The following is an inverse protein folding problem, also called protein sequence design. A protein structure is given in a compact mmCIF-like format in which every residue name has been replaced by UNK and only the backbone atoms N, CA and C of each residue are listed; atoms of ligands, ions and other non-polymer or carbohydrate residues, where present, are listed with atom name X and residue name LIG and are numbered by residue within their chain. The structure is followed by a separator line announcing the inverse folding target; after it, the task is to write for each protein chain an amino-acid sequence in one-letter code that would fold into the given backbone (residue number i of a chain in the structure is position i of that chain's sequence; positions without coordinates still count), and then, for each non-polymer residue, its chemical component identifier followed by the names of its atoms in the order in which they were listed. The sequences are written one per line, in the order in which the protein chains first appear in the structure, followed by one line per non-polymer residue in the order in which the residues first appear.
data_IF_093467157303
#
_entry.id   IF_093467157303
#
_cell.length_a   1.000
_cell.length_b   1.000
_cell.length_c   1.000
_cell.angle_alpha   90.00
_cell.angle_beta   90.00
_cell.angle_gamma   90.00
#
_symmetry.space_group_name_H-M   'P 1'
#
loop_
_entity.id
_entity.type
_entity.pdbx_description
1 polymer ?
#
# COMPACT_ATOMS: atom_id res chain seq x y z
N UNK A 1 6.75 4.73 -24.57
CA UNK A 1 5.40 5.25 -24.99
C UNK A 1 5.22 5.36 -22.96
N UNK A 2 4.28 6.43 -22.85
CA UNK A 2 3.70 6.69 -21.45
C UNK A 2 2.72 5.47 -21.12
N UNK A 3 2.56 5.20 -19.59
CA UNK A 3 1.54 4.53 -19.52
C UNK A 3 0.38 4.87 -19.03
N UNK A 4 -0.72 4.11 -20.05
CA UNK A 4 -2.01 4.82 -20.44
C UNK A 4 -3.16 4.74 -19.19
N UNK A 5 -3.76 5.51 -18.81
CA UNK A 5 -4.46 5.93 -17.54
C UNK A 5 -5.23 4.82 -17.45
N UNK A 6 -5.24 3.62 -16.46
CA UNK A 6 -6.56 2.56 -15.75
C UNK A 6 -7.54 3.23 -16.21
N UNK A 7 -8.67 2.21 -17.48
CA UNK A 7 -9.79 2.77 -17.59
C UNK A 7 -10.49 1.94 -16.29
N UNK A 8 -11.57 2.85 -15.96
CA UNK A 8 -12.25 2.59 -14.87
C UNK A 8 -13.57 2.15 -15.09
N UNK A 9 -13.83 0.69 -15.15
CA UNK A 9 -15.43 0.34 -15.37
C UNK A 9 -16.01 0.56 -13.83
N UNK A 10 -17.01 1.48 -13.71
CA UNK A 10 -17.76 0.87 -12.71
C UNK A 10 -18.90 0.09 -12.76
N UNK A 11 -18.67 -0.93 -11.75
CA UNK A 11 -19.39 -2.15 -11.13
C UNK A 11 -19.97 -1.49 -10.22
N UNK A 12 -21.51 -1.75 -10.92
CA UNK A 12 -22.97 -1.81 -10.51
C UNK A 12 -22.86 -0.66 -8.83
N UNK A 13 -23.50 -0.17 -8.06
CA UNK A 13 -23.46 0.38 -6.71
C UNK A 13 -23.56 -0.54 -5.84
N UNK A 14 -22.55 -1.08 -5.06
CA UNK A 14 -23.23 -2.18 -3.62
C UNK A 14 -23.95 -1.04 -3.19
N UNK A 15 -24.96 -1.62 -2.38
CA UNK A 15 -25.54 -1.19 -1.63
C UNK A 15 -24.77 -0.65 -0.22
N UNK A 16 -25.14 0.62 0.04
CA UNK A 16 -23.99 1.27 1.33
C UNK A 16 -23.60 0.57 2.28
N UNK A 17 -24.72 -0.51 2.81
CA UNK A 17 -24.62 -1.24 3.84
C UNK A 17 -23.44 -2.10 3.87
N UNK A 18 -23.54 -3.05 2.71
CA UNK A 18 -22.26 -4.29 2.51
C UNK A 18 -21.32 -3.48 1.95
N UNK A 19 -21.20 -1.95 1.45
CA UNK A 19 -19.90 -1.74 0.98
C UNK A 19 -19.03 -1.07 2.90
N UNK A 20 -19.69 -0.55 3.70
CA UNK A 20 -19.22 -0.58 5.06
C UNK A 20 -19.20 -2.11 5.62
N UNK A 21 -19.65 -3.46 5.24
CA UNK A 21 -18.96 -4.54 6.08
C UNK A 21 -17.75 -4.86 5.52
N UNK A 22 -17.54 -4.30 3.97
CA UNK A 22 -16.44 -4.70 3.23
C UNK A 22 -15.55 -3.90 3.68
N UNK A 23 -15.62 -2.79 4.30
CA UNK A 23 -14.29 -1.83 4.45
C UNK A 23 -14.03 -2.71 5.54
N UNK A 24 -15.24 -2.90 6.87
CA UNK A 24 -14.54 -3.24 8.19
C UNK A 24 -14.18 -4.45 8.31
N UNK A 25 -14.52 -5.60 7.19
CA UNK A 25 -13.62 -6.66 7.38
C UNK A 25 -12.63 -6.50 6.47
N UNK A 26 -12.20 -5.72 5.50
CA UNK A 26 -10.71 -5.61 5.05
C UNK A 26 -9.57 -5.22 5.95
N UNK A 27 -10.38 -4.19 7.16
CA UNK A 27 -9.61 -3.21 7.86
C UNK A 27 -9.07 -3.89 8.89
N UNK A 28 -10.08 -5.42 9.47
CA UNK A 28 -10.12 -6.38 10.35
C UNK A 28 -8.52 -7.31 9.86
N UNK A 29 -8.61 -7.69 8.55
CA UNK A 29 -7.76 -8.64 7.93
C UNK A 29 -6.64 -8.27 8.01
N UNK A 30 -6.26 -6.53 7.67
CA UNK A 30 -5.05 -5.99 7.67
C UNK A 30 -4.65 -5.83 9.13
N UNK A 31 -5.53 -5.35 9.73
CA UNK A 31 -4.86 -5.33 11.49
C UNK A 31 -4.60 -6.86 12.23
N UNK A 32 -4.88 -7.70 11.26
CA UNK A 32 -4.41 -9.31 11.65
C UNK A 32 -2.94 -9.01 11.45
N UNK A 33 -2.83 -8.79 9.95
CA UNK A 33 -1.86 -9.43 9.33
C UNK A 33 -0.71 -8.42 9.98
N UNK A 34 -0.94 -6.94 10.04
CA UNK A 34 -0.01 -6.20 10.91
C UNK A 34 0.25 -6.36 12.09
N UNK A 35 -0.45 -6.72 12.87
CA UNK A 35 -0.31 -7.24 14.19
C UNK A 35 0.66 -9.10 14.21
N UNK A 36 -0.17 -9.57 13.14
CA UNK A 36 1.05 -10.67 12.73
C UNK A 36 2.36 -10.59 12.84
N UNK A 37 2.89 -9.77 11.50
CA UNK A 37 3.85 -9.35 11.31
C UNK A 37 4.62 -8.56 12.39
N UNK A 38 4.02 -7.67 12.69
CA UNK A 38 4.67 -6.99 14.61
C UNK A 38 5.24 -8.16 15.39
N UNK A 39 4.68 -8.98 15.46
CA UNK A 39 5.03 -10.05 15.91
C UNK A 39 5.89 -11.06 15.96
N UNK A 40 5.90 -11.32 14.67
CA UNK A 40 6.84 -12.31 13.75
C UNK A 40 8.69 -11.43 13.76
N UNK A 41 8.34 -10.33 13.63
CA UNK A 41 9.62 -9.24 13.88
C UNK A 41 10.20 -9.17 15.24
N UNK A 42 9.35 -8.64 16.53
CA UNK A 42 9.83 -8.19 17.44
C UNK A 42 10.17 -10.12 18.28
N UNK A 43 9.51 -10.81 18.03
CA UNK A 43 10.04 -12.66 18.49
C UNK A 43 11.25 -13.31 17.67
N UNK A 44 11.66 -12.51 16.66
CA UNK A 44 12.81 -13.00 16.18
C UNK A 44 14.20 -12.87 16.62
N UNK A 45 14.93 -14.61 16.65
CA UNK A 45 15.84 -14.54 17.61
C UNK A 45 17.12 -14.85 16.17
N UNK A 46 17.01 -14.25 15.59
CA UNK A 46 18.26 -13.75 14.42
C UNK A 46 19.03 -12.29 14.95
N UNK A 47 20.37 -13.08 14.86
CA UNK A 47 21.23 -11.84 14.61
C UNK A 47 20.41 -10.36 14.39
N UNK A 48 21.33 -9.24 15.05
CA UNK A 48 20.91 -8.34 14.90
C UNK A 48 21.55 -7.37 13.66
N UNK A 49 20.90 -6.87 12.42
CA UNK A 49 21.48 -6.95 11.33
C UNK A 49 21.47 -8.27 10.08
N UNK A 50 21.00 -9.40 10.78
CA UNK A 50 21.06 -10.45 9.57
C UNK A 50 19.69 -10.08 8.64
N UNK A 51 20.19 -10.52 7.61
CA UNK A 51 18.89 -10.00 6.24
C UNK A 51 17.39 -10.74 6.47
N UNK A 52 17.52 -11.67 7.59
CA UNK A 52 16.16 -12.20 8.41
C UNK A 52 15.63 -11.37 8.78
N UNK A 53 16.07 -10.75 9.87
CA UNK A 53 15.69 -9.51 10.73
C UNK A 53 15.13 -8.14 9.51
N UNK A 54 16.34 -8.06 8.88
CA UNK A 54 16.17 -6.48 7.68
C UNK A 54 14.71 -7.19 7.00
N UNK A 55 14.52 -8.34 6.83
CA UNK A 55 13.56 -8.71 5.40
C UNK A 55 12.47 -8.98 6.85
N UNK A 56 11.98 -8.97 8.29
CA UNK A 56 10.97 -8.98 8.76
C UNK A 56 10.64 -7.81 9.51
N UNK A 57 11.78 -6.97 9.38
CA UNK A 57 11.30 -5.23 9.56
C UNK A 57 10.64 -4.85 8.16
N UNK A 58 11.09 -4.90 7.29
CA UNK A 58 10.53 -4.73 5.88
C UNK A 58 9.06 -4.78 6.01
N UNK A 59 9.01 -6.26 6.37
CA UNK A 59 7.73 -6.56 6.21
C UNK A 59 6.63 -6.41 7.07
N UNK A 60 6.92 -6.11 8.23
CA UNK A 60 5.93 -5.21 9.32
C UNK A 60 5.91 -3.84 8.66
N UNK A 61 6.78 -2.59 8.22
CA UNK A 61 6.96 -1.40 8.10
C UNK A 61 5.46 -1.78 6.61
N UNK A 62 5.93 -2.44 5.80
CA UNK A 62 4.56 -2.14 4.90
C UNK A 62 3.17 -2.82 5.24
N UNK A 63 3.43 -4.11 6.03
CA UNK A 63 1.87 -3.98 6.70
C UNK A 63 1.16 -2.65 7.73
N UNK A 64 2.35 -2.11 8.21
CA UNK A 64 1.51 -0.94 9.06
C UNK A 64 1.16 0.24 7.87
N UNK A 65 2.47 0.62 6.84
CA UNK A 65 1.84 1.24 5.80
C UNK A 65 0.56 1.45 4.88
N UNK A 66 0.14 0.25 4.72
CA UNK A 66 -1.12 -0.39 4.52
C UNK A 66 -2.21 -0.52 5.27
N UNK A 67 -1.86 -0.45 6.69
CA UNK A 67 -3.03 -0.20 6.66
C UNK A 67 -3.71 0.90 7.37
N UNK A 68 -2.31 1.89 7.59
CA UNK A 68 -2.35 2.97 8.28
C UNK A 68 -3.21 3.78 6.45
N UNK A 69 -2.70 3.46 5.82
CA UNK A 69 -2.94 4.24 4.51
C UNK A 69 -4.65 3.83 4.34
N UNK A 70 -4.69 2.35 4.25
CA UNK A 70 -6.08 1.82 4.04
C UNK A 70 -7.19 2.43 5.00
N UNK A 71 -6.68 2.95 6.10
CA UNK A 71 -7.69 2.97 7.51
C UNK A 71 -8.10 4.90 6.86
N UNK A 72 -7.42 5.72 6.76
CA UNK A 72 -6.88 6.84 6.27
C UNK A 72 -7.96 6.93 4.81
N UNK A 73 -7.88 6.19 3.85
CA UNK A 73 -9.04 6.23 2.50
C UNK A 73 -10.36 5.22 2.78
N UNK A 74 -10.40 5.08 3.62
CA UNK A 74 -11.86 3.67 4.25
C UNK A 74 -12.55 4.96 5.10
N UNK A 75 -12.23 6.03 5.94
CA UNK A 75 -12.51 7.05 6.35
C UNK A 75 -13.25 7.94 5.45
N UNK A 76 -12.49 8.51 4.36
CA UNK A 76 -12.94 9.22 3.60
C UNK A 76 -14.13 8.39 2.32
N UNK A 77 -13.79 7.05 2.33
CA UNK A 77 -15.16 6.62 1.24
C UNK A 77 -16.30 5.77 2.04
N UNK A 78 -15.84 5.54 3.53
CA UNK A 78 -17.38 5.60 4.56
C UNK A 78 -18.34 6.73 4.72
N UNK A 79 -17.65 8.14 4.52
CA UNK A 79 -18.23 9.28 4.69
C UNK A 79 -19.62 9.37 2.95
N UNK A 80 -19.11 9.07 2.14
CA UNK A 80 -19.91 8.55 0.74
C UNK A 80 -21.69 8.02 1.25
N UNK A 81 -22.34 9.52 0.71
CA UNK A 81 -23.89 9.06 0.55
C UNK A 81 -24.63 9.00 -0.30
N UNK A 82 -23.52 9.28 -1.65
CA UNK A 82 -24.44 9.12 -3.13
C UNK A 82 -23.17 8.47 -4.11
N UNK A 83 -23.12 7.96 -4.91
CA UNK A 83 -22.69 7.24 -5.78
C UNK A 83 -21.28 8.26 -6.51
N UNK A 84 -21.97 9.53 -7.44
CA UNK A 84 -21.10 11.02 -7.58
C UNK A 84 -20.06 11.25 -6.23
N UNK A 85 -20.38 11.26 -5.28
CA UNK A 85 -19.16 11.49 -3.97
C UNK A 85 -18.27 10.38 -3.55
N UNK A 86 -18.91 9.00 -4.04
CA UNK A 86 -17.74 7.87 -4.10
C UNK A 86 -16.71 7.93 -5.15
N UNK A 87 -17.42 8.58 -6.56
CA UNK A 87 -16.51 8.61 -7.68
C UNK A 87 -15.47 9.27 -7.29
N UNK A 88 -16.22 10.69 -6.83
CA UNK A 88 -15.40 11.72 -7.05
C UNK A 88 -13.75 11.56 -5.99
N UNK A 89 -14.18 10.39 -4.68
CA UNK A 89 -13.12 10.47 -3.53
C UNK A 89 -12.12 9.40 -4.21
N UNK A 90 -12.87 8.65 -4.91
CA UNK A 90 -11.76 7.30 -6.00
C UNK A 90 -10.61 8.09 -6.79
N UNK A 91 -11.64 8.77 -7.49
CA UNK A 91 -10.37 9.77 -8.62
C UNK A 91 -9.30 10.19 -7.89
N UNK A 92 -9.77 10.95 -6.60
CA UNK A 92 -8.68 11.60 -5.70
C UNK A 92 -7.65 10.37 -4.95
N UNK A 93 -8.19 9.06 -4.64
CA UNK A 93 -7.27 8.19 -4.25
C UNK A 93 -6.59 7.85 -5.11
N UNK A 94 -7.17 8.02 -6.35
CA UNK A 94 -6.37 7.30 -7.45
C UNK A 94 -4.99 7.99 -8.31
N UNK A 95 -5.01 9.23 -8.22
CA UNK A 95 -4.25 10.41 -8.20
C UNK A 95 -2.83 10.40 -6.85
N UNK A 96 -3.86 9.87 -5.43
CA UNK A 96 -2.53 9.81 -4.67
C UNK A 96 -1.69 8.69 -4.75
N UNK A 97 -2.62 7.70 -5.36
CA UNK A 97 -1.75 6.38 -5.53
C UNK A 97 -0.47 6.42 -6.59
N UNK A 98 -0.87 7.14 -7.83
CA UNK A 98 -0.24 7.67 -8.96
C UNK A 98 1.00 8.53 -7.98
N UNK A 99 1.03 9.19 -7.96
CA UNK A 99 1.64 10.65 -7.05
C UNK A 99 2.65 9.83 -6.58
N UNK A 100 2.52 8.72 -5.33
CA UNK A 100 3.38 8.17 -4.38
C UNK A 100 3.50 6.84 -5.45
N UNK A 101 3.16 6.08 -6.23
CA UNK A 101 3.95 5.17 -7.33
C UNK A 101 5.08 6.31 -8.00
N UNK A 102 4.96 7.15 -8.68
CA UNK A 102 5.88 8.10 -9.44
C UNK A 102 7.32 8.34 -8.44
N UNK A 103 6.64 9.21 -7.05
CA UNK A 103 7.88 9.38 -6.35
C UNK A 103 8.73 8.00 -6.08
N UNK A 104 8.21 6.63 -5.60
CA UNK A 104 8.76 5.57 -5.37
C UNK A 104 10.25 5.38 -6.91
N UNK A 105 8.82 5.34 -7.60
CA UNK A 105 9.95 5.40 -8.84
C UNK A 105 11.44 6.52 -9.04
N UNK A 106 10.96 7.42 -8.77
CA UNK A 106 11.75 8.37 -9.29
C UNK A 106 13.23 7.99 -7.71
N UNK A 107 12.95 8.07 -6.59
CA UNK A 107 13.65 7.86 -5.71
C UNK A 107 14.38 6.27 -5.76
N UNK A 108 13.79 5.57 -6.74
CA UNK A 108 14.06 4.38 -7.36
C UNK A 108 15.43 4.26 -8.14
N UNK A 109 15.41 4.98 -9.20
CA UNK A 109 16.21 4.98 -10.30
C UNK A 109 17.27 6.23 -9.33
N UNK A 110 17.12 7.03 -8.59
CA UNK A 110 18.38 7.93 -7.76
C UNK A 110 19.65 6.51 -7.22
N UNK A 111 20.23 6.45 -7.92
CA UNK A 111 22.10 6.10 -7.35
C UNK A 111 22.07 7.29 -6.17
N UNK A 112 22.29 7.08 -5.58
CA UNK A 112 22.78 7.50 -4.03
C UNK A 112 23.58 6.62 -3.47
N UNK A 113 24.92 6.77 -3.18
CA UNK A 113 25.95 6.35 -2.34
C UNK A 113 25.77 5.20 -1.57
N UNK A 114 25.85 3.96 -1.53
CA UNK A 114 24.98 2.56 -0.68
C UNK A 114 25.42 2.45 0.26
N UNK A 115 26.97 3.49 1.14
CA UNK A 115 27.39 3.33 2.30
C UNK A 115 27.44 3.26 3.65
N UNK A 116 25.96 4.40 3.69
CA UNK A 116 25.54 5.00 5.19
C UNK A 116 24.36 5.22 5.38
N UNK A 117 23.34 4.84 4.40
CA UNK A 117 21.72 5.06 4.91
C UNK A 117 20.85 3.73 4.01
N UNK A 118 21.49 2.32 3.91
CA UNK A 118 21.13 1.24 3.40
C UNK A 118 19.79 0.75 4.00
N UNK A 119 19.69 0.80 5.55
CA UNK A 119 18.51 0.66 6.20
C UNK A 119 17.19 1.31 6.03
N UNK A 120 17.78 2.90 6.11
CA UNK A 120 16.77 3.87 6.43
C UNK A 120 15.90 3.93 4.69
N UNK A 121 16.88 3.44 3.51
CA UNK A 121 16.09 3.34 2.52
C UNK A 121 15.43 2.64 1.86
N UNK A 122 15.82 1.02 3.00
CA UNK A 122 14.63 -0.13 3.12
C UNK A 122 13.51 0.29 3.72
N UNK A 123 13.62 0.89 4.74
CA UNK A 123 12.61 1.54 6.05
C UNK A 123 11.28 2.06 5.13
N UNK A 124 11.92 3.09 4.59
CA UNK A 124 11.22 4.39 3.48
C UNK A 124 10.54 3.54 2.69
N UNK A 125 11.27 2.38 1.86
CA UNK A 125 10.51 2.06 0.48
C UNK A 125 9.65 0.96 1.26
N UNK A 126 9.61 0.59 2.03
CA UNK A 126 9.12 -0.77 3.11
C UNK A 126 7.54 0.03 3.26
N UNK A 127 7.73 1.01 3.67
CA UNK A 127 6.72 1.30 4.22
C UNK A 127 6.00 2.28 3.03
N UNK A 128 6.39 2.81 1.90
CA UNK A 128 6.02 3.41 0.79
C UNK A 128 5.56 2.23 0.22
N UNK A 129 5.86 1.14 0.16
CA UNK A 129 4.86 0.24 -0.80
C UNK A 129 3.52 -0.22 0.24
N UNK A 130 3.92 -0.36 1.41
CA UNK A 130 2.45 -0.56 2.03
C UNK A 130 1.81 0.42 1.72
N UNK A 131 1.68 1.40 1.91
CA UNK A 131 0.83 2.57 1.54
C UNK A 131 0.58 2.60 0.12
N UNK A 132 0.92 1.90 -1.37
CA UNK A 132 0.44 1.84 -2.28
C UNK A 132 -0.27 0.54 -2.32
N UNK A 133 0.00 -0.33 -1.30
CA UNK A 133 -1.20 -1.72 -1.40
C UNK A 133 -1.96 -1.09 -0.42
N UNK A 134 -2.04 -0.03 0.11
CA UNK A 134 -3.29 0.45 0.87
C UNK A 134 -4.47 1.33 0.30
N UNK A 135 -3.76 1.94 -0.50
CA UNK A 135 -4.26 2.70 -1.52
C UNK A 135 -5.00 1.79 -2.95
N UNK A 136 -4.80 0.72 -2.88
CA UNK A 136 -4.86 -0.31 -3.67
C UNK A 136 -6.42 -1.15 -3.41
N UNK A 137 -5.96 -1.33 -1.95
CA UNK A 137 -7.24 -2.34 -1.50
C UNK A 137 -8.35 -1.19 -1.60
N UNK A 138 -7.65 -0.10 -1.07
CA UNK A 138 -9.11 1.12 -0.81
C UNK A 138 -10.00 1.38 -2.18
N UNK A 139 -9.28 1.47 -3.46
CA UNK A 139 -9.41 1.59 -4.94
C UNK A 139 -10.24 0.06 -4.78
N UNK A 140 -10.27 -0.98 -4.99
CA UNK A 140 -10.99 -1.73 -5.13
C UNK A 140 -12.01 -2.28 -4.12
N UNK A 141 -12.42 -1.70 -3.21
CA UNK A 141 -13.44 -1.92 -2.42
C UNK A 141 -14.43 -0.51 -2.95
N UNK A 142 -13.60 0.45 -3.77
CA UNK A 142 -14.35 1.35 -4.02
C UNK A 142 -15.02 1.15 -5.57
N UNK A 143 -15.05 0.13 -6.39
CA UNK A 143 -15.20 -0.49 -7.68
C UNK A 143 -14.26 0.04 -8.23
N UNK A 144 -12.80 0.33 -8.39
CA UNK A 144 -11.81 1.00 -9.16
C UNK A 144 -11.06 -0.35 -9.65
N UNK A 145 -10.69 -0.89 -10.61
CA UNK A 145 -9.51 -1.86 -10.98
C UNK A 145 -8.19 -1.40 -10.83
N UNK A 146 -7.55 -1.35 -10.14
CA UNK A 146 -6.18 -0.93 -9.61
C UNK A 146 -4.92 -2.22 -9.98
N UNK A 147 -4.40 -2.09 -11.38
CA UNK A 147 -2.91 -2.70 -11.62
C UNK A 147 -2.27 -2.66 -11.02
N UNK A 148 -1.54 -2.90 -9.75
CA UNK A 148 -0.56 -3.17 -9.14
C UNK A 148 0.23 -3.42 -10.12
N UNK A 149 1.13 -1.82 -10.47
CA UNK A 149 2.28 -1.46 -11.73
C UNK A 149 3.16 -2.37 -10.90
N UNK A 150 4.06 -2.85 -11.69
CA UNK A 150 5.33 -3.89 -11.63
C UNK A 150 6.07 -2.90 -10.65
N UNK A 151 6.36 -2.68 -9.57
CA UNK A 151 6.89 -2.22 -8.29
C UNK A 151 8.45 -1.71 -8.93
N UNK A 152 9.04 -0.79 -9.08
CA UNK A 152 10.53 -0.47 -9.81
C UNK A 152 11.43 -1.48 -8.53
N UNK A 153 12.26 -1.81 -9.93
CA UNK A 153 13.66 -2.84 -9.19
C UNK A 153 13.83 -2.28 -7.96
N UNK A 154 13.24 -3.00 -7.13
CA UNK A 154 13.30 -2.88 -5.58
C UNK A 154 14.73 -3.18 -5.23
N UNK A 155 15.58 -2.56 -4.59
CA UNK A 155 17.27 -3.16 -4.65
C UNK A 155 17.30 -4.59 -3.40
N UNK A 156 16.43 -4.81 -2.74
CA UNK A 156 16.18 -6.08 -2.18
C UNK A 156 15.43 -7.19 -2.76
N UNK A 157 14.39 -6.74 -4.11
CA UNK A 157 13.85 -7.44 -4.65
C UNK A 157 14.76 -8.19 -6.13
N UNK A 158 16.20 -7.46 -6.04
CA UNK A 158 17.03 -8.34 -6.37
C UNK A 158 17.27 -9.61 -6.33
N UNK A 159 17.07 -10.73 -5.92
CA UNK A 159 17.21 -12.11 -5.94
C UNK A 159 16.25 -13.15 -6.60
N UNK A 160 16.59 -13.66 -7.65
CA UNK A 160 16.43 -14.75 -8.15
C UNK A 160 17.24 -15.46 -9.10
#
# INVERSE_FOLDING_TARGET
MPPRAPVVWTTTAVRSERFRQRIDERHRELSVQAKARGRAYRRSRAATGSDEVIRLRADFLAALGRLTTFETASVRLARCRYEAQLTVHADDLSRDYFELWQLMARRGSEQADLDARGVERLDYFATQLGRLEGFADALILAGRNVRLFPLPPMPWMLVS
#
